data_IF_396463393392
#
_entry.id   IF_396463393392
#
_cell.length_a   1.000
_cell.length_b   1.000
_cell.length_c   1.000
_cell.angle_alpha   90.00
_cell.angle_beta   90.00
_cell.angle_gamma   90.00
#
_symmetry.space_group_name_H-M   'P 1'
#
loop_
_entity.id
_entity.type
_entity.pdbx_description
1 polymer ?
#
# COMPACT_ATOMS: atom_id res chain seq x y z
N UNK A 1 5.79 20.74 -65.39
CA UNK A 1 6.24 20.52 -63.95
C UNK A 1 6.00 18.99 -64.00
N UNK A 2 6.59 18.16 -63.90
CA UNK A 2 6.53 16.79 -63.68
C UNK A 2 7.57 16.42 -62.70
N UNK A 3 6.49 15.76 -61.66
CA UNK A 3 7.24 15.15 -60.30
C UNK A 3 8.03 13.74 -60.73
N UNK A 4 9.63 13.25 -60.55
CA UNK A 4 9.77 11.88 -60.19
C UNK A 4 9.25 11.00 -59.53
N UNK A 5 9.31 9.59 -60.41
CA UNK A 5 8.58 8.65 -59.87
C UNK A 5 9.84 7.72 -59.48
N UNK A 6 9.76 7.57 -57.96
CA UNK A 6 10.83 7.00 -57.38
C UNK A 6 10.51 5.51 -57.16
N UNK A 7 10.92 4.74 -58.24
CA UNK A 7 11.20 2.95 -58.25
C UNK A 7 12.13 2.92 -56.73
N UNK A 8 12.11 2.60 -56.07
CA UNK A 8 12.30 1.63 -55.20
C UNK A 8 13.11 0.19 -55.57
N UNK A 9 14.21 -0.06 -54.99
CA UNK A 9 15.51 -1.13 -55.59
C UNK A 9 15.36 -2.40 -55.11
N UNK A 10 14.05 -2.78 -54.68
CA UNK A 10 13.83 -4.08 -54.88
C UNK A 10 12.67 -4.32 -56.06
N UNK A 11 12.60 -4.88 -56.75
CA UNK A 11 11.67 -5.25 -58.52
C UNK A 11 10.48 -5.58 -58.02
N UNK A 12 9.66 -4.95 -56.58
CA UNK A 12 8.47 -5.52 -56.32
C UNK A 12 7.56 -3.98 -56.59
N UNK A 13 6.87 -4.16 -57.74
CA UNK A 13 5.83 -2.88 -57.83
C UNK A 13 4.81 -3.27 -57.03
N UNK A 14 3.97 -1.91 -57.02
CA UNK A 14 2.71 -1.88 -55.80
C UNK A 14 1.88 -2.39 -56.33
N UNK A 15 1.54 -4.05 -56.02
CA UNK A 15 0.16 -4.46 -56.54
C UNK A 15 0.56 -6.38 -56.36
N UNK A 16 1.93 -7.07 -56.16
CA UNK A 16 1.69 -8.07 -55.89
C UNK A 16 1.32 -8.67 -54.19
N UNK A 17 0.70 -8.98 -54.53
CA UNK A 17 0.48 -10.48 -53.13
C UNK A 17 1.37 -11.72 -53.40
N UNK A 18 1.74 -12.05 -52.32
CA UNK A 18 2.76 -13.15 -52.33
C UNK A 18 1.80 -13.68 -50.84
N UNK A 19 1.99 -15.15 -51.67
CA UNK A 19 1.34 -16.33 -50.54
C UNK A 19 2.36 -17.48 -50.53
N UNK A 20 2.90 -16.94 -49.03
CA UNK A 20 3.67 -18.44 -48.29
C UNK A 20 3.10 -19.67 -48.70
N UNK A 21 3.98 -20.58 -49.09
CA UNK A 21 3.65 -22.13 -49.36
C UNK A 21 4.77 -22.86 -48.53
N UNK A 22 4.48 -24.45 -48.12
CA UNK A 22 5.30 -25.10 -47.94
C UNK A 22 6.82 -25.31 -48.48
N UNK A 23 6.96 -24.52 -49.80
CA UNK A 23 8.18 -24.87 -50.95
C UNK A 23 8.58 -23.60 -51.12
N UNK A 24 8.15 -22.31 -50.25
CA UNK A 24 8.72 -20.76 -50.70
C UNK A 24 7.74 -20.01 -50.70
N UNK A 25 7.71 -18.66 -51.11
CA UNK A 25 6.83 -17.77 -51.82
C UNK A 25 6.70 -17.34 -53.08
N UNK A 26 5.39 -17.89 -53.53
CA UNK A 26 5.00 -17.10 -54.90
C UNK A 26 4.17 -15.89 -54.92
N UNK A 27 4.22 -15.45 -56.15
CA UNK A 27 3.31 -14.32 -56.47
C UNK A 27 1.80 -14.79 -56.72
N UNK A 28 1.23 -14.72 -56.37
CA UNK A 28 -0.18 -14.57 -57.07
C UNK A 28 -0.57 -14.00 -58.38
N UNK A 29 -0.63 -14.38 -59.33
CA UNK A 29 -1.25 -13.98 -60.49
C UNK A 29 -2.61 -14.35 -60.36
N UNK A 30 -3.61 -13.78 -59.83
CA UNK A 30 -5.31 -13.78 -60.04
C UNK A 30 -5.36 -12.42 -60.09
N UNK A 31 -6.55 -11.49 -60.70
CA UNK A 31 -6.86 -10.73 -61.13
C UNK A 31 -8.29 -10.71 -60.30
N UNK A 32 -8.34 -10.71 -59.23
CA UNK A 32 -9.29 -10.20 -58.75
C UNK A 32 -9.17 -9.35 -58.35
N UNK A 33 -10.62 -8.21 -58.95
CA UNK A 33 -11.28 -6.84 -58.61
C UNK A 33 -11.88 -6.99 -57.46
N UNK A 34 -10.57 -6.61 -56.29
CA UNK A 34 -11.54 -6.37 -55.43
C UNK A 34 -11.73 -5.02 -55.25
N UNK A 35 -13.19 -4.55 -55.12
CA UNK A 35 -13.51 -3.39 -54.54
C UNK A 35 -13.76 -3.55 -52.96
N UNK A 36 -12.25 -2.84 -52.85
CA UNK A 36 -11.92 -2.10 -51.69
C UNK A 36 -12.24 -0.55 -51.61
N UNK A 37 -13.81 -0.78 -51.00
CA UNK A 37 -14.55 0.90 -50.34
C UNK A 37 -13.67 1.40 -49.86
N UNK A 38 -13.24 2.59 -49.48
CA UNK A 38 -12.05 3.27 -48.93
C UNK A 38 -12.70 3.25 -47.33
N UNK A 39 -11.60 3.24 -46.57
CA UNK A 39 -11.67 3.20 -45.25
C UNK A 39 -12.63 4.11 -44.51
N UNK A 40 -14.03 3.93 -43.76
CA UNK A 40 -14.33 5.26 -43.26
C UNK A 40 -13.21 6.46 -42.97
N UNK A 41 -13.83 7.65 -43.35
CA UNK A 41 -12.73 8.54 -42.82
C UNK A 41 -12.62 9.39 -41.39
N UNK A 42 -13.60 8.40 -40.46
CA UNK A 42 -13.67 9.11 -38.82
C UNK A 42 -13.22 7.82 -38.54
N UNK A 43 -12.84 6.63 -38.89
CA UNK A 43 -12.03 5.15 -38.47
C UNK A 43 -10.61 5.64 -38.95
N UNK A 44 -10.35 5.96 -39.89
CA UNK A 44 -9.23 6.65 -40.11
C UNK A 44 -8.31 7.58 -39.11
N UNK A 45 -9.69 8.38 -39.24
CA UNK A 45 -9.12 9.58 -37.79
C UNK A 45 -8.67 9.07 -36.45
N UNK A 46 -9.73 8.42 -36.28
CA UNK A 46 -9.18 7.64 -34.89
C UNK A 46 -8.10 6.82 -34.52
N UNK A 47 -8.16 6.15 -35.94
CA UNK A 47 -6.59 5.30 -35.61
C UNK A 47 -5.69 6.09 -35.77
N UNK A 48 -5.33 7.30 -36.59
CA UNK A 48 -4.74 8.28 -37.14
C UNK A 48 -4.23 8.70 -35.64
N UNK A 49 -5.28 9.50 -34.72
CA UNK A 49 -5.25 10.34 -33.58
C UNK A 49 -4.68 9.19 -32.50
N UNK A 50 -5.10 7.87 -32.51
CA UNK A 50 -4.63 6.97 -31.38
C UNK A 50 -3.17 6.46 -31.71
N UNK A 51 -2.83 6.52 -32.79
CA UNK A 51 -1.69 6.66 -33.26
C UNK A 51 -0.45 7.77 -32.79
N UNK A 52 -0.85 9.05 -33.07
CA UNK A 52 -0.09 10.30 -32.53
C UNK A 52 -0.21 10.56 -31.20
N UNK A 53 -1.22 10.27 -30.45
CA UNK A 53 -0.79 10.05 -28.98
C UNK A 53 -0.26 8.68 -28.56
N UNK A 54 0.04 7.57 -28.87
CA UNK A 54 1.51 6.55 -29.07
C UNK A 54 2.01 7.04 -29.18
N UNK A 55 2.53 7.82 -30.38
CA UNK A 55 3.94 8.23 -30.71
C UNK A 55 4.60 9.27 -29.02
N UNK A 56 3.45 10.24 -29.60
CA UNK A 56 3.30 11.77 -28.24
C UNK A 56 4.09 10.74 -27.12
N UNK A 57 3.21 9.67 -26.56
CA UNK A 57 3.23 9.29 -25.31
C UNK A 57 5.20 8.22 -25.11
N UNK A 58 5.57 8.05 -26.51
CA UNK A 58 7.09 7.61 -26.79
C UNK A 58 7.86 8.29 -26.62
N UNK A 59 7.55 9.07 -27.14
CA UNK A 59 8.36 10.78 -27.45
C UNK A 59 8.78 11.24 -25.82
N UNK A 60 7.85 11.09 -25.17
CA UNK A 60 8.04 11.60 -23.58
C UNK A 60 8.77 10.84 -22.76
N UNK A 61 7.98 9.40 -23.23
CA UNK A 61 9.10 8.58 -22.55
C UNK A 61 10.54 8.47 -22.75
N UNK A 62 10.87 8.84 -23.80
CA UNK A 62 12.74 9.30 -24.00
C UNK A 62 13.32 10.55 -24.10
N UNK A 63 12.19 11.62 -23.67
CA UNK A 63 12.86 12.98 -23.11
C UNK A 63 13.00 12.91 -22.09
N UNK A 64 12.26 11.90 -21.28
CA UNK A 64 12.56 11.43 -19.29
C UNK A 64 13.51 10.93 -19.09
N UNK A 65 14.62 10.72 -20.35
CA UNK A 65 15.98 9.39 -20.01
C UNK A 65 17.21 10.79 -19.17
N UNK A 66 16.61 11.71 -19.27
CA UNK A 66 17.54 13.08 -18.91
C UNK A 66 17.59 13.25 -17.23
N UNK A 67 16.63 12.65 -16.54
CA UNK A 67 16.31 12.84 -14.68
C UNK A 67 16.99 11.33 -14.08
N UNK A 68 17.76 11.66 -13.45
CA UNK A 68 18.34 10.36 -12.80
C UNK A 68 17.10 10.24 -11.60
N UNK A 69 15.77 9.39 -12.02
CA UNK A 69 14.69 8.59 -11.33
C UNK A 69 14.91 7.71 -11.77
N UNK A 70 14.08 6.58 -10.64
CA UNK A 70 13.74 5.00 -10.61
C UNK A 70 13.73 4.77 -12.20
N UNK A 71 14.40 3.64 -12.25
CA UNK A 71 13.89 2.74 -13.55
C UNK A 71 12.78 2.18 -14.01
N UNK A 72 12.29 2.84 -14.95
CA UNK A 72 11.21 2.40 -16.01
C UNK A 72 10.05 1.27 -15.36
N UNK A 73 9.07 1.31 -15.07
CA UNK A 73 8.18 0.28 -13.97
C UNK A 73 7.95 -0.52 -15.48
N UNK A 74 8.07 -1.63 -15.34
CA UNK A 74 8.04 -2.99 -16.11
C UNK A 74 6.42 -3.78 -16.25
N UNK A 75 5.78 -3.26 -14.76
CA UNK A 75 4.66 -3.61 -14.95
C UNK A 75 3.21 -3.14 -15.81
N UNK A 76 2.29 -4.22 -16.28
CA UNK A 76 0.80 -3.57 -16.94
C UNK A 76 0.45 -2.58 -15.50
N UNK A 77 -0.66 -2.00 -16.24
CA UNK A 77 -1.37 -0.93 -15.74
C UNK A 77 -2.35 -1.88 -14.64
N UNK A 78 -2.32 -3.30 -14.62
CA UNK A 78 -3.30 -3.84 -13.79
C UNK A 78 -2.55 -5.65 -13.72
N UNK A 79 -1.34 -5.87 -13.22
CA UNK A 79 -0.98 -6.87 -12.66
C UNK A 79 -1.22 -6.68 -11.40
N UNK A 80 -2.47 -7.86 -10.97
CA UNK A 80 -3.19 -7.78 -9.52
C UNK A 80 -2.64 -10.03 -9.12
N UNK A 81 -1.29 -9.47 -9.28
CA UNK A 81 -0.52 -10.76 -8.91
C UNK A 81 -0.69 -11.45 -7.29
N UNK A 82 -1.23 -12.58 -7.58
CA UNK A 82 -1.78 -13.10 -5.88
C UNK A 82 -0.22 -13.56 -5.11
N UNK A 83 1.12 -13.67 -6.22
CA UNK A 83 2.66 -13.84 -5.84
C UNK A 83 3.06 -13.31 -6.58
N UNK A 84 4.08 -12.52 -5.96
CA UNK A 84 5.09 -11.44 -6.83
C UNK A 84 6.53 -12.17 -6.52
N UNK A 85 7.04 -12.73 -8.13
CA UNK A 85 8.53 -13.12 -8.04
C UNK A 85 9.51 -11.93 -7.31
N UNK A 86 10.28 -12.17 -7.44
CA UNK A 86 11.35 -10.96 -6.48
C UNK A 86 12.65 -11.84 -7.45
N UNK A 87 13.04 -10.59 -8.14
CA UNK A 87 14.02 -10.35 -9.03
C UNK A 87 15.54 -9.98 -8.31
N UNK A 88 16.61 -10.99 -8.16
CA UNK A 88 17.46 -10.57 -7.06
C UNK A 88 18.28 -9.87 -7.58
N UNK A 89 18.98 -10.15 -9.11
CA UNK A 89 19.66 -10.12 -10.05
C UNK A 89 19.22 -9.39 -11.81
N UNK A 90 20.04 -8.61 -11.55
CA UNK A 90 19.89 -7.98 -13.45
C UNK A 90 20.65 -8.73 -14.20
N UNK A 91 19.68 -9.89 -14.93
CA UNK A 91 19.77 -10.08 -16.04
C UNK A 91 19.50 -9.16 -17.20
N UNK A 92 19.70 -8.87 -18.40
CA UNK A 92 20.12 -7.75 -19.43
C UNK A 92 18.09 -8.24 -19.92
N UNK A 93 17.61 -9.21 -19.61
CA UNK A 93 16.15 -9.34 -20.00
C UNK A 93 15.02 -9.10 -18.84
N UNK A 94 15.45 -9.14 -17.91
CA UNK A 94 14.51 -9.42 -16.56
C UNK A 94 14.49 -8.25 -15.31
N UNK A 95 15.94 -7.07 -15.45
CA UNK A 95 15.89 -6.36 -14.30
C UNK A 95 15.40 -7.21 -12.91
N UNK A 96 15.50 -5.97 -12.13
CA UNK A 96 15.51 -6.35 -10.76
C UNK A 96 13.97 -5.81 -9.96
N UNK A 97 13.15 -6.45 -8.81
CA UNK A 97 12.07 -6.17 -8.38
C UNK A 97 12.71 -4.74 -7.93
N UNK A 98 11.56 -3.49 -8.17
CA UNK A 98 11.28 -2.64 -7.24
C UNK A 98 10.45 -2.42 -6.29
N UNK A 99 10.62 -1.84 -4.97
CA UNK A 99 9.08 -1.42 -4.28
C UNK A 99 7.94 -0.88 -5.19
N UNK A 100 8.32 0.16 -6.13
CA UNK A 100 7.04 0.57 -7.16
C UNK A 100 6.47 -0.23 -7.65
N UNK A 101 7.43 -1.48 -7.93
CA UNK A 101 6.94 -2.48 -8.65
C UNK A 101 5.88 -3.42 -8.47
N UNK A 102 6.37 -3.95 -6.98
CA UNK A 102 5.79 -4.27 -6.07
C UNK A 102 4.39 -4.23 -5.34
N UNK A 103 4.29 -2.76 -5.23
CA UNK A 103 3.57 -2.00 -5.13
C UNK A 103 2.32 -2.18 -6.38
N UNK A 104 2.80 -1.97 -7.92
CA UNK A 104 1.70 -2.08 -8.66
C UNK A 104 1.29 -3.73 -8.89
N UNK A 105 2.29 -4.41 -8.46
CA UNK A 105 1.89 -5.90 -8.99
C UNK A 105 1.44 -6.92 -8.35
N UNK A 106 1.56 -6.27 -7.20
CA UNK A 106 0.70 -6.96 -5.70
C UNK A 106 -0.46 -7.12 -6.07
N UNK A 107 -1.62 -7.83 -5.22
CA UNK A 107 -2.84 -7.84 -5.78
C UNK A 107 -3.50 -7.04 -4.27
N UNK A 108 -2.95 -6.27 -4.11
CA UNK A 108 -3.19 -5.44 -2.71
C UNK A 108 -4.61 -4.90 -2.87
N UNK A 109 -5.90 -4.44 -3.88
CA UNK A 109 -6.69 -3.52 -4.49
C UNK A 109 -7.92 -5.06 -4.00
N UNK A 110 -7.55 -6.41 -4.53
CA UNK A 110 -8.34 -7.16 -3.83
C UNK A 110 -8.36 -8.11 -2.94
N UNK A 111 -6.86 -8.07 -2.28
CA UNK A 111 -7.11 -8.51 -0.85
C UNK A 111 -7.69 -7.50 0.56
N UNK A 112 -7.62 -6.15 -0.33
CA UNK A 112 -8.32 -5.59 0.63
C UNK A 112 -9.72 -5.68 1.17
N UNK A 113 -10.36 -6.56 0.09
CA UNK A 113 -11.76 -7.80 0.20
C UNK A 113 -11.87 -8.30 1.56
N UNK A 114 -10.45 -9.21 2.13
CA UNK A 114 -10.12 -10.00 3.20
C UNK A 114 -10.00 -9.31 4.62
N UNK A 115 -11.07 -9.26 5.19
CA UNK A 115 -10.74 -8.81 6.86
C UNK A 115 -9.74 -8.82 7.56
N UNK A 116 -8.49 -9.75 7.57
CA UNK A 116 -7.43 -10.64 7.71
C UNK A 116 -6.36 -9.33 7.03
N UNK A 117 -6.06 -9.22 6.30
CA UNK A 117 -5.15 -8.87 5.65
C UNK A 117 -5.10 -6.82 5.48
N UNK A 118 -6.88 -6.58 6.28
CA UNK A 118 -7.34 -5.06 5.65
C UNK A 118 -6.16 -4.55 6.43
N UNK A 119 -5.40 -4.68 7.93
CA UNK A 119 -4.99 -4.02 8.50
C UNK A 119 -3.56 -4.00 7.98
N UNK A 120 -2.97 -4.99 7.78
CA UNK A 120 -1.82 -4.93 7.05
C UNK A 120 -1.36 -4.39 6.02
N UNK A 121 -1.71 -4.17 4.91
CA UNK A 121 -2.16 -3.54 3.48
C UNK A 121 -1.91 -1.95 4.67
N UNK A 122 -3.42 -1.43 4.81
CA UNK A 122 -3.06 -0.11 5.82
C UNK A 122 -1.74 0.26 6.55
N UNK A 123 -1.11 -0.41 7.19
CA UNK A 123 0.01 -0.54 7.63
C UNK A 123 1.04 -0.24 6.95
N UNK A 124 0.71 -0.97 5.73
CA UNK A 124 1.86 -0.61 4.56
C UNK A 124 2.10 0.43 4.00
N UNK A 125 1.01 1.05 3.44
CA UNK A 125 0.59 2.44 3.08
C UNK A 125 1.18 3.18 3.80
N UNK A 126 1.01 3.28 5.02
CA UNK A 126 1.32 3.79 6.10
C UNK A 126 2.85 4.07 6.27
N UNK A 127 3.72 2.87 6.23
CA UNK A 127 5.13 2.52 6.01
C UNK A 127 5.57 3.23 4.81
N UNK A 128 5.02 2.73 3.41
CA UNK A 128 5.60 3.34 2.24
C UNK A 128 5.57 5.09 2.05
N UNK A 129 4.43 5.33 2.27
CA UNK A 129 4.07 7.11 2.72
C UNK A 129 5.21 7.62 3.39
N UNK A 130 5.14 7.04 5.00
CA UNK A 130 6.19 7.98 5.99
C UNK A 130 7.73 7.65 5.41
N UNK A 131 8.21 6.62 4.88
CA UNK A 131 9.91 6.83 4.32
C UNK A 131 10.16 6.60 3.23
N UNK A 132 9.26 6.10 1.94
CA UNK A 132 9.54 6.32 0.69
C UNK A 132 8.75 6.72 -0.53
N UNK A 133 7.58 7.85 0.12
CA UNK A 133 6.56 8.65 -0.78
C UNK A 133 7.23 8.91 -1.95
N UNK A 134 8.43 9.63 -1.98
CA UNK A 134 9.25 10.52 -3.07
C UNK A 134 10.20 9.87 -3.65
N UNK A 135 10.32 8.42 -3.62
CA UNK A 135 11.43 7.52 -4.07
C UNK A 135 10.68 7.39 -4.93
N UNK A 136 9.25 6.65 -4.84
CA UNK A 136 8.32 6.43 -5.89
C UNK A 136 8.45 7.20 -7.29
N UNK A 137 7.52 5.73 -8.00
CA UNK A 137 7.42 6.82 -9.34
C UNK A 137 5.54 7.38 -8.91
N UNK A 138 5.41 7.84 -10.31
CA UNK A 138 4.31 8.60 -10.09
C UNK A 138 3.34 7.38 -9.99
N UNK A 139 3.49 6.41 -11.33
CA UNK A 139 2.45 5.34 -11.04
C UNK A 139 2.18 4.58 -9.66
N UNK A 140 3.51 4.37 -9.06
CA UNK A 140 3.09 3.79 -7.30
C UNK A 140 2.53 4.52 -6.61
N UNK A 141 3.09 5.81 -6.90
CA UNK A 141 2.38 6.71 -6.34
C UNK A 141 0.33 6.94 -5.82
N UNK A 142 0.26 7.09 -7.38
CA UNK A 142 -1.31 6.57 -7.91
C UNK A 142 -1.90 5.54 -7.12
N UNK A 143 -1.12 3.96 -7.32
CA UNK A 143 -1.31 3.01 -6.72
C UNK A 143 -1.79 3.26 -5.38
N UNK A 144 -1.34 3.49 -4.13
CA UNK A 144 -1.02 3.96 -3.13
C UNK A 144 -2.38 4.49 -3.00
N UNK A 145 -2.67 5.79 -3.43
CA UNK A 145 -3.76 6.45 -3.42
C UNK A 145 -4.97 5.61 -4.27
N UNK A 146 -4.93 4.68 -4.58
CA UNK A 146 -5.99 3.93 -5.50
C UNK A 146 -6.39 2.83 -4.16
N UNK A 147 -5.25 2.42 -3.60
CA UNK A 147 -5.60 1.08 -2.31
C UNK A 147 -6.04 2.25 -1.21
N UNK A 148 -5.58 3.28 -0.59
CA UNK A 148 -6.53 4.35 0.25
C UNK A 148 -8.06 4.68 -0.28
N UNK A 149 -8.37 4.88 -1.23
CA UNK A 149 -9.10 4.73 -1.94
C UNK A 149 -10.37 3.72 -1.81
N UNK A 150 -9.80 2.57 -2.52
CA UNK A 150 -10.63 1.40 -2.08
C UNK A 150 -10.85 0.94 -0.46
N UNK A 151 -9.81 1.57 0.55
CA UNK A 151 -9.89 0.74 2.09
C UNK A 151 -10.69 2.00 2.35
N UNK A 152 -11.05 2.95 1.85
CA UNK A 152 -12.35 3.82 2.30
C UNK A 152 -13.69 3.24 2.04
N UNK A 153 -13.72 2.71 0.78
CA UNK A 153 -15.00 1.89 0.35
C UNK A 153 -15.09 1.32 1.05
N UNK A 154 -14.05 0.33 1.80
CA UNK A 154 -14.66 -1.21 2.06
C UNK A 154 -14.67 -0.91 3.80
N UNK A 155 -14.00 0.50 4.14
CA UNK A 155 -14.61 0.61 5.91
C UNK A 155 -16.03 1.37 5.49
N UNK A 156 -16.48 2.01 5.22
CA UNK A 156 -17.65 2.26 4.71
C UNK A 156 -18.89 0.80 4.67
N UNK A 157 -18.66 -0.03 3.40
CA UNK A 157 -19.11 -1.16 3.06
C UNK A 157 -19.55 -1.74 4.63
N UNK A 158 -18.36 -2.40 5.50
CA UNK A 158 -17.96 -2.88 6.28
C UNK A 158 -18.66 -2.37 7.81
N UNK A 159 -18.66 -0.93 7.73
CA UNK A 159 -19.02 -0.23 8.91
C UNK A 159 -17.99 -0.34 10.02
N UNK A 160 -16.85 -0.64 9.56
CA UNK A 160 -15.59 -0.72 10.25
C UNK A 160 -14.68 0.28 10.28
N UNK A 161 -14.77 1.37 11.20
CA UNK A 161 -14.10 2.15 11.60
C UNK A 161 -12.52 2.66 12.94
N UNK A 162 -12.27 1.10 12.92
CA UNK A 162 -11.36 1.21 13.93
C UNK A 162 -10.10 1.59 13.00
N UNK A 163 -9.66 1.86 12.04
CA UNK A 163 -8.48 2.09 11.22
C UNK A 163 -8.45 3.61 10.84
N UNK A 164 -9.50 4.12 11.20
CA UNK A 164 -10.64 5.33 10.82
C UNK A 164 -9.32 6.73 10.64
N UNK A 165 -8.62 6.19 11.95
CA UNK A 165 -7.78 7.56 12.41
C UNK A 165 -6.37 7.78 12.10
N UNK A 166 -6.24 6.46 11.50
CA UNK A 166 -4.60 5.92 11.42
C UNK A 166 -4.37 6.00 9.73
N UNK A 167 -5.61 6.18 8.81
CA UNK A 167 -5.44 6.05 7.57
C UNK A 167 -5.90 7.37 7.08
N UNK A 168 -6.31 8.32 8.30
CA UNK A 168 -6.95 10.26 8.15
C UNK A 168 -5.18 10.39 8.49
N UNK A 169 -4.68 10.02 9.66
CA UNK A 169 -3.22 10.38 9.72
C UNK A 169 -2.26 9.91 8.40
N UNK A 170 -2.59 8.80 7.73
CA UNK A 170 -1.58 8.40 6.87
C UNK A 170 -1.85 9.42 5.47
N UNK A 171 -2.75 10.09 5.49
CA UNK A 171 -3.29 10.97 4.31
C UNK A 171 -2.91 12.30 4.66
N UNK A 172 -2.69 13.26 5.73
CA UNK A 172 -2.26 14.08 6.05
C UNK A 172 -0.72 13.64 5.84
N UNK A 173 -0.06 13.01 6.01
CA UNK A 173 1.40 12.70 5.99
C UNK A 173 1.61 12.79 4.17
N UNK A 174 0.74 11.96 3.80
CA UNK A 174 0.68 12.18 2.21
C UNK A 174 0.81 13.33 1.61
N UNK A 175 0.01 13.72 1.77
CA UNK A 175 -0.74 15.63 1.24
C UNK A 175 0.68 16.21 1.73
N UNK A 176 1.15 16.13 3.26
CA UNK A 176 2.02 17.06 3.56
C UNK A 176 2.96 16.97 2.71
N UNK A 177 3.72 16.03 2.19
CA UNK A 177 4.88 15.37 1.47
C UNK A 177 5.19 15.90 0.16
N UNK A 178 3.44 15.89 -0.62
CA UNK A 178 3.60 15.91 -1.77
C UNK A 178 3.47 17.56 -2.22
N UNK A 179 2.97 18.54 -0.68
CA UNK A 179 2.95 19.57 -0.58
C UNK A 179 4.83 20.48 -0.57
N UNK A 180 5.32 19.14 -0.16
CA UNK A 180 6.97 19.50 0.25
C UNK A 180 7.65 19.70 -0.89
N UNK A 181 7.37 18.57 -1.66
CA UNK A 181 7.81 17.92 -3.38
C UNK A 181 7.83 19.07 -4.04
N UNK A 182 6.65 19.40 -3.97
CA UNK A 182 5.90 20.61 -5.46
C UNK A 182 6.49 21.44 -4.98
N UNK A 183 7.31 22.12 -4.05
CA UNK A 183 8.06 23.23 -3.86
C UNK A 183 9.40 23.14 -3.99
N UNK A 184 9.82 22.09 -4.10
CA UNK A 184 11.00 22.22 -4.16
C UNK A 184 11.26 22.13 -6.11
N UNK A 185 10.34 21.09 -6.44
CA UNK A 185 10.44 20.71 -8.21
C UNK A 185 9.61 21.40 -9.66
N UNK A 186 10.46 22.17 -10.11
CA UNK A 186 10.00 23.03 -11.04
C UNK A 186 9.12 22.18 -12.41
N UNK A 187 8.72 20.65 -12.05
CA UNK A 187 8.35 19.75 -13.13
C UNK A 187 6.55 19.84 -12.53
N UNK A 188 5.82 19.62 -13.67
CA UNK A 188 5.01 19.62 -14.04
C UNK A 188 3.85 19.87 -12.57
N UNK A 189 3.36 20.68 -12.24
CA UNK A 189 2.80 21.42 -11.38
C UNK A 189 1.32 21.09 -11.24
N UNK A 190 0.73 20.57 -12.28
CA UNK A 190 -0.69 20.17 -12.69
C UNK A 190 -1.15 18.57 -12.12
N UNK A 191 0.16 17.37 -12.85
CA UNK A 191 -0.12 16.12 -12.24
C UNK A 191 0.02 15.81 -10.59
N UNK A 192 1.22 16.96 -10.29
CA UNK A 192 1.35 16.56 -8.42
C UNK A 192 -0.14 17.47 -7.60
N UNK A 193 -0.29 18.25 -8.16
CA UNK A 193 -1.79 19.28 -7.39
C UNK A 193 -3.04 18.34 -7.87
N UNK A 194 -3.27 17.43 -8.91
CA UNK A 194 -3.90 16.74 -9.18
C UNK A 194 -4.21 15.30 -7.68
N UNK A 195 -2.59 15.08 -7.69
CA UNK A 195 -2.60 13.82 -6.69
C UNK A 195 -3.19 14.48 -5.15
N UNK A 196 -2.67 15.99 -5.03
CA UNK A 196 -2.76 16.70 -3.41
C UNK A 196 -4.45 16.79 -3.68
N UNK A 197 -5.15 16.92 -4.29
CA UNK A 197 -6.28 17.43 -4.51
C UNK A 197 -7.29 16.05 -4.21
N UNK A 198 -6.69 15.02 -5.14
CA UNK A 198 -7.45 13.55 -4.70
C UNK A 198 -7.27 13.21 -3.37
N UNK A 199 -5.91 13.31 -2.81
CA UNK A 199 -5.88 13.03 -1.28
C UNK A 199 -6.58 13.64 -0.44
N UNK A 200 -7.26 14.89 -0.77
CA UNK A 200 -7.58 16.27 0.29
C UNK A 200 -9.25 15.67 0.21
N UNK A 201 -9.83 15.18 -1.09
CA UNK A 201 -11.05 14.50 -1.54
C UNK A 201 -11.18 12.90 -0.49
N UNK A 202 -10.33 12.46 -0.68
CA UNK A 202 -10.11 10.87 -0.14
C UNK A 202 -10.26 11.39 1.51
N UNK A 203 -9.67 12.37 2.13
CA UNK A 203 -9.63 12.35 3.71
C UNK A 203 -10.63 13.25 4.04
N UNK A 204 -11.18 14.35 3.11
CA UNK A 204 -12.79 14.77 3.18
C UNK A 204 -13.69 13.72 3.30
N UNK A 205 -13.63 12.80 2.62
CA UNK A 205 -15.14 11.56 2.51
C UNK A 205 -14.68 10.65 3.63
N UNK A 206 -13.22 10.56 3.92
CA UNK A 206 -12.78 9.67 5.53
C UNK A 206 -13.33 10.37 6.81
N UNK A 207 -13.41 11.48 6.61
CA UNK A 207 -14.00 12.40 7.43
C UNK A 207 -15.51 12.57 7.86
N UNK A 208 -16.52 12.29 5.96
CA UNK A 208 -18.02 12.29 6.28
C UNK A 208 -18.63 10.99 6.08
N UNK A 209 -17.95 10.12 6.26
CA UNK A 209 -18.03 8.94 6.53
C UNK A 209 -18.58 8.75 8.12
N UNK A 210 -20.05 8.50 7.95
CA UNK A 210 -20.77 8.33 9.69
C UNK A 210 -20.65 7.10 9.75
N UNK A 211 -20.44 7.43 11.13
CA UNK A 211 -20.48 6.20 11.96
C UNK A 211 -21.56 5.58 12.48
N UNK A 212 -22.33 4.22 11.96
CA UNK A 212 -23.59 3.49 12.31
C UNK A 212 -23.54 3.67 13.58
N UNK A 213 -25.02 4.45 13.99
CA UNK A 213 -25.48 4.39 14.96
C UNK A 213 -26.38 2.65 15.43
N UNK A 214 -25.54 1.93 15.57
CA UNK A 214 -26.27 0.60 16.13
C UNK A 214 -26.84 0.57 17.53
N UNK A 215 -28.47 1.09 16.74
CA UNK A 215 -29.90 0.85 17.43
C UNK A 215 -29.49 -0.36 17.78
N UNK A 216 -28.74 -0.95 19.73
CA UNK A 216 -28.71 -1.82 20.52
C UNK A 216 -29.96 -2.50 20.52
N UNK A 217 -30.43 -3.94 20.26
CA UNK A 217 -31.48 -4.30 20.00
C UNK A 217 -31.55 -4.48 22.11
N UNK A 218 -32.74 -3.70 22.01
CA UNK A 218 -33.03 -3.90 24.19
C UNK A 218 -33.11 -5.23 25.12
N UNK A 219 -32.15 -6.57 24.55
CA UNK A 219 -32.36 -7.57 25.41
C UNK A 219 -31.02 -7.85 24.91
N UNK A 220 -30.00 -7.16 24.79
CA UNK A 220 -28.64 -7.39 24.88
C UNK A 220 -28.08 -7.28 26.37
N UNK A 221 -27.17 -8.35 26.60
CA UNK A 221 -26.04 -8.71 28.02
C UNK A 221 -25.35 -7.54 27.73
N UNK A 222 -25.07 -6.07 28.63
CA UNK A 222 -24.44 -5.39 29.01
C UNK A 222 -22.97 -5.38 29.13
N UNK A 223 -22.19 -4.56 28.79
CA UNK A 223 -20.65 -4.96 29.23
C UNK A 223 -20.52 -4.75 30.74
N UNK A 224 -21.47 -4.18 31.24
CA UNK A 224 -21.51 -3.28 33.01
C UNK A 224 -22.11 -4.56 33.44
N UNK A 225 -22.96 -5.36 32.60
CA UNK A 225 -23.58 -6.84 33.45
C UNK A 225 -22.63 -8.15 33.19
N UNK A 226 -21.82 -8.20 32.80
CA UNK A 226 -20.63 -8.95 32.82
C UNK A 226 -20.33 -9.29 34.03
N UNK A 227 -19.52 -10.58 34.64
CA UNK A 227 -18.78 -10.45 35.99
C UNK A 227 -17.63 -9.87 35.76
N UNK A 228 -17.09 -9.31 37.06
CA UNK A 228 -16.22 -8.52 37.49
C UNK A 228 -14.88 -9.07 37.14
N UNK A 229 -14.69 -10.20 37.28
CA UNK A 229 -13.70 -11.19 36.67
C UNK A 229 -12.93 -10.86 34.92
N UNK A 230 -14.73 -10.97 33.98
CA UNK A 230 -14.48 -11.03 32.44
C UNK A 230 -14.21 -9.35 32.59
N UNK A 231 -15.30 -8.61 33.37
CA UNK A 231 -14.20 -7.27 32.66
C UNK A 231 -13.27 -7.08 32.84
N UNK A 232 -12.75 -7.06 34.07
CA UNK A 232 -11.15 -7.16 34.12
C UNK A 232 -10.63 -7.85 32.99
N UNK A 233 -10.89 -9.26 32.78
CA UNK A 233 -9.92 -9.54 31.66
C UNK A 233 -9.90 -8.92 29.70
N UNK A 234 -11.37 -8.24 30.42
CA UNK A 234 -11.47 -7.07 28.70
C UNK A 234 -10.29 -6.39 28.66
N UNK A 235 -10.63 -5.92 30.35
CA UNK A 235 -9.72 -4.39 30.46
C UNK A 235 -8.15 -4.37 30.38
N UNK A 236 -7.88 -5.35 30.89
CA UNK A 236 -6.16 -6.26 30.61
C UNK A 236 -6.05 -6.21 29.34
N UNK A 237 -7.01 -7.10 28.34
CA UNK A 237 -7.07 -7.03 26.76
C UNK A 237 -6.41 -6.10 25.80
N UNK A 238 -7.27 -4.64 26.49
CA UNK A 238 -6.66 -3.35 25.44
C UNK A 238 -5.40 -3.03 25.60
N UNK A 239 -4.87 -2.83 24.30
CA UNK A 239 -3.68 -2.79 24.04
C UNK A 239 -2.97 -1.66 24.16
N UNK A 240 -3.98 -0.46 23.89
CA UNK A 240 -3.65 1.22 23.81
C UNK A 240 -4.09 1.96 24.87
N UNK A 241 -3.23 3.16 25.86
CA UNK A 241 -3.74 3.55 26.69
C UNK A 241 -5.24 4.65 26.46
N UNK A 242 -5.45 4.72 24.98
CA UNK A 242 -6.30 5.83 24.42
C UNK A 242 -7.59 4.85 24.41
N UNK A 243 -7.69 3.52 24.24
CA UNK A 243 -8.97 2.50 24.12
C UNK A 243 -8.94 2.65 25.74
N UNK A 244 -8.76 2.52 26.51
CA UNK A 244 -8.88 3.17 28.16
C UNK A 244 -9.63 4.08 28.68
N UNK A 245 -8.84 5.31 27.74
CA UNK A 245 -9.46 6.58 28.06
C UNK A 245 -10.65 6.49 27.75
N UNK A 246 -11.04 6.10 26.38
CA UNK A 246 -12.52 5.70 25.58
C UNK A 246 -13.55 5.05 26.78
N UNK A 247 -12.57 4.21 26.83
CA UNK A 247 -13.90 3.43 27.90
C UNK A 247 -14.28 3.42 29.26
N UNK A 248 -13.29 4.87 30.06
CA UNK A 248 -13.53 5.32 31.36
C UNK A 248 -14.67 6.20 31.33
N UNK A 249 -14.48 6.98 29.76
CA UNK A 249 -15.65 7.91 29.27
C UNK A 249 -17.15 7.95 28.80
N UNK A 250 -16.49 6.18 28.47
CA UNK A 250 -18.12 5.47 27.98
C UNK A 250 -19.19 4.97 28.97
N UNK A 251 -18.78 4.94 30.44
CA UNK A 251 -18.92 4.35 31.38
C UNK A 251 -18.49 4.93 32.93
N UNK A 252 -19.08 5.36 33.73
CA UNK A 252 -18.11 5.87 34.80
C UNK A 252 -18.10 4.52 36.02
N UNK A 253 -18.37 3.55 35.80
CA UNK A 253 -18.22 2.54 36.80
C UNK A 253 -16.42 2.10 36.11
N UNK A 254 -16.66 1.95 34.66
CA UNK A 254 -15.23 1.68 33.99
C UNK A 254 -13.84 2.81 34.74
N UNK A 255 -14.76 4.22 34.48
CA UNK A 255 -13.70 5.17 35.00
C UNK A 255 -13.47 5.27 36.14
N UNK A 256 -13.69 4.33 37.33
CA UNK A 256 -13.16 4.72 38.64
C UNK A 256 -12.31 3.22 38.36
N UNK A 257 -12.79 1.77 38.13
CA UNK A 257 -11.91 0.87 38.10
C UNK A 257 -10.66 1.06 37.09
N UNK A 258 -10.59 1.90 35.91
CA UNK A 258 -9.32 2.52 35.54
C UNK A 258 -8.60 3.34 36.39
N UNK A 259 -9.52 4.59 36.88
CA UNK A 259 -8.58 5.08 38.10
C UNK A 259 -7.75 4.18 39.06
N UNK A 260 -8.17 3.26 39.72
CA UNK A 260 -7.94 2.63 40.98
C UNK A 260 -6.04 1.41 40.16
N UNK A 261 -6.84 1.13 38.99
CA UNK A 261 -5.78 0.41 38.32
C UNK A 261 -5.11 0.55 37.31
N UNK A 262 -4.83 1.60 37.17
CA UNK A 262 -4.37 2.18 36.09
C UNK A 262 -2.78 1.46 35.70
N UNK A 263 -1.89 1.65 36.64
CA UNK A 263 -0.46 1.35 36.83
C UNK A 263 -0.75 -0.49 36.80
N UNK A 264 -1.87 -0.89 36.82
CA UNK A 264 -1.49 -2.33 36.57
C UNK A 264 -1.90 -2.95 34.76
N UNK A 265 -2.88 -2.08 34.60
CA UNK A 265 -2.90 -2.25 32.65
C UNK A 265 -1.42 -1.69 31.66
N UNK A 266 -1.30 -0.50 32.67
CA UNK A 266 -0.09 0.31 32.20
C UNK A 266 1.05 -0.93 31.83
N UNK A 267 1.20 -1.50 32.95
CA UNK A 267 2.83 -2.86 32.97
C UNK A 267 1.89 -3.92 32.44
N UNK A 268 0.88 -4.23 32.19
CA UNK A 268 0.13 -5.30 31.15
C UNK A 268 0.37 -4.82 29.76
N UNK A 269 -0.02 -3.72 29.51
CA UNK A 269 -0.01 -3.36 27.85
C UNK A 269 1.93 -3.15 27.28
N UNK A 270 2.98 -2.96 28.15
CA UNK A 270 4.25 -2.78 28.39
C UNK A 270 4.66 -4.09 28.15
N UNK A 271 4.29 -5.17 28.55
CA UNK A 271 4.36 -6.59 28.79
C UNK A 271 4.17 -7.06 27.47
N UNK A 272 2.92 -6.81 26.84
CA UNK A 272 2.56 -6.96 25.72
C UNK A 272 3.37 -6.48 24.48
N UNK A 273 3.52 -5.11 24.45
CA UNK A 273 4.09 -4.28 23.59
C UNK A 273 5.65 -4.79 23.17
N UNK A 274 6.30 -4.96 24.19
CA UNK A 274 7.93 -4.89 24.06
C UNK A 274 8.85 -6.20 24.88
N UNK A 275 9.31 -6.56 23.99
CA UNK A 275 10.58 -7.32 24.77
C UNK A 275 11.18 -7.00 25.51
N UNK A 276 11.60 -7.94 26.68
CA UNK A 276 12.47 -7.56 27.84
C UNK A 276 14.34 -6.44 27.39
N UNK A 277 14.55 -6.75 26.78
CA UNK A 277 15.82 -5.65 26.01
C UNK A 277 14.90 -4.32 25.89
N UNK A 278 13.84 -3.84 25.63
CA UNK A 278 12.96 -2.57 25.26
C UNK A 278 12.62 -2.27 26.65
N UNK A 279 12.35 -3.30 27.07
CA UNK A 279 11.53 -3.00 28.31
C UNK A 279 12.66 -2.18 29.18
N UNK A 280 13.72 -2.45 29.17
CA UNK A 280 14.81 -1.93 30.32
C UNK A 280 14.57 -0.22 29.75
N UNK A 281 14.14 0.59 28.76
CA UNK A 281 14.06 1.16 28.64
C UNK A 281 12.44 1.86 29.37
N UNK A 282 11.46 1.35 29.54
CA UNK A 282 10.18 1.69 30.51
C UNK A 282 11.33 1.96 31.95
N UNK A 283 11.46 1.18 32.64
CA UNK A 283 11.78 1.28 33.52
C UNK A 283 12.74 2.14 34.32
N UNK A 284 13.33 2.83 33.22
CA UNK A 284 14.22 3.96 33.41
C UNK A 284 13.34 5.40 33.40
N UNK A 285 13.37 6.28 34.49
CA UNK A 285 12.19 7.95 34.64
C UNK A 285 13.10 8.54 33.53
N UNK A 286 12.09 9.21 32.98
CA UNK A 286 12.58 10.42 31.99
C UNK A 286 13.37 11.30 32.44
N UNK A 287 13.61 11.62 33.26
CA UNK A 287 14.14 12.79 33.91
C UNK A 287 15.92 11.93 34.31
N UNK A 288 16.15 10.66 34.42
CA UNK A 288 17.44 9.74 35.15
C UNK A 288 17.53 8.75 34.06
N UNK A 289 18.66 9.24 33.34
CA UNK A 289 19.20 7.83 32.47
C UNK A 289 20.02 7.13 33.70
N UNK A 290 20.23 7.02 34.63
CA UNK A 290 20.76 6.79 35.61
C UNK A 290 20.46 6.89 37.47
N UNK A 291 18.85 6.45 37.28
CA UNK A 291 18.23 6.13 38.46
C UNK A 291 17.93 4.46 38.83
N UNK A 292 18.16 4.91 40.49
CA UNK A 292 18.51 3.37 40.74
C UNK A 292 16.88 2.38 40.39
N UNK A 293 17.50 1.44 40.19
CA UNK A 293 15.75 0.65 39.81
C UNK A 293 14.52 0.81 40.96
N UNK A 294 14.64 1.20 42.27
CA UNK A 294 13.80 1.23 43.62
C UNK A 294 12.84 2.66 42.95
N UNK A 295 13.28 3.86 42.30
CA UNK A 295 12.76 5.00 42.13
C UNK A 295 11.72 4.98 40.58
N UNK A 296 11.77 3.32 40.37
CA UNK A 296 10.90 3.48 39.17
C UNK A 296 9.77 2.76 40.03
N UNK A 297 9.78 2.24 40.90
CA UNK A 297 8.47 1.35 41.65
C UNK A 297 7.67 2.56 42.15
N UNK A 298 7.97 4.15 42.24
CA UNK A 298 6.76 5.09 43.21
C UNK A 298 6.68 5.82 41.85
N UNK A 299 6.46 5.77 40.20
CA UNK A 299 6.13 6.53 39.34
C UNK A 299 5.00 6.32 39.24
N UNK A 300 3.79 7.76 39.50
CA UNK A 300 2.47 8.03 39.18
C UNK A 300 2.30 7.61 37.90
N UNK A 301 0.83 7.29 37.60
CA UNK A 301 -0.05 7.20 36.43
C UNK A 301 0.60 7.75 35.19
N UNK A 302 0.33 9.60 35.77
CA UNK A 302 1.11 10.15 34.51
C UNK A 302 2.51 9.98 34.11
N UNK A 303 3.46 9.48 34.98
CA UNK A 303 4.30 9.59 34.47
C UNK A 303 4.85 8.41 33.63
N UNK A 304 4.21 7.18 33.81
CA UNK A 304 3.90 5.72 33.21
C UNK A 304 3.25 6.17 31.88
N UNK A 305 2.16 6.81 31.50
CA UNK A 305 1.57 7.18 30.39
C UNK A 305 3.04 7.62 29.86
N UNK A 306 3.73 8.62 30.32
CA UNK A 306 4.60 9.20 29.27
C UNK A 306 5.36 8.79 28.66
N UNK A 307 5.95 7.55 29.83
CA UNK A 307 7.05 6.49 29.83
C UNK A 307 6.61 5.45 28.34
N UNK A 308 4.77 5.25 28.10
CA UNK A 308 4.79 4.62 27.53
C UNK A 308 4.67 5.09 25.56
N UNK A 309 4.15 6.74 26.00
CA UNK A 309 4.48 7.13 24.29
C UNK A 309 6.04 7.17 24.65
N UNK A 310 6.85 7.08 25.24
CA UNK A 310 8.52 7.29 24.99
C UNK A 310 8.61 6.30 24.15
N UNK A 311 8.51 5.13 25.04
CA UNK A 311 8.61 3.69 23.96
C UNK A 311 8.08 3.13 22.81
N UNK A 312 6.70 4.10 22.68
CA UNK A 312 6.27 3.62 21.12
C UNK A 312 6.90 4.68 20.68
N UNK A 313 7.18 5.78 20.82
CA UNK A 313 7.80 6.59 19.62
C UNK A 313 9.12 5.83 19.80
N UNK A 314 9.86 5.58 19.71
CA UNK A 314 11.29 4.85 20.32
C UNK A 314 10.76 3.53 19.54
N UNK A 315 10.65 2.34 19.72
CA UNK A 315 10.11 1.09 19.48
C UNK A 315 9.55 0.41 19.25
N UNK A 316 8.32 1.86 18.28
CA UNK A 316 6.76 0.72 17.97
C UNK A 316 5.71 0.58 18.92
N UNK A 317 4.90 0.24 18.59
CA UNK A 317 3.54 -0.86 19.18
C UNK A 317 3.87 -1.83 18.40
N UNK A 318 3.89 -2.92 19.24
CA UNK A 318 3.51 -4.24 18.47
C UNK A 318 1.56 -4.20 18.10
N UNK A 319 2.02 -4.89 16.59
CA UNK A 319 0.89 -5.01 15.96
C UNK A 319 0.39 -6.50 15.39
N UNK A 320 -0.61 -7.26 16.27
CA UNK A 320 -0.49 -8.17 15.39
C UNK A 320 -1.49 -8.47 14.37
N UNK A 321 -1.32 -9.03 13.10
CA UNK A 321 -1.89 -8.87 11.82
C UNK A 321 -2.34 -10.80 11.25
N UNK A 322 -3.66 -10.63 11.24
CA UNK A 322 -4.44 -11.97 11.13
C UNK A 322 -3.85 -12.84 9.55
N UNK A 323 -3.21 -11.93 8.82
CA UNK A 323 -2.91 -12.31 7.80
C UNK A 323 -1.34 -11.54 7.25
N UNK A 324 -0.38 -12.19 7.08
CA UNK A 324 0.76 -11.41 6.54
C UNK A 324 1.56 -12.42 5.39
N UNK A 325 2.68 -11.26 4.64
CA UNK A 325 3.17 -11.59 3.32
C UNK A 325 4.48 -12.48 4.00
N UNK A 326 4.40 -13.09 3.59
CA UNK A 326 5.40 -14.31 3.15
C UNK A 326 6.84 -14.52 1.87
N UNK A 327 8.37 -14.48 2.68
CA UNK A 327 8.88 -14.16 1.35
C UNK A 327 9.54 -16.19 1.43
N UNK A 328 9.55 -16.55 0.60
CA UNK A 328 10.51 -17.80 -0.17
C UNK A 328 11.88 -17.43 -0.54
N UNK A 329 12.78 -17.47 0.41
CA UNK A 329 14.15 -17.46 -0.38
C UNK A 329 14.43 -18.14 -1.76
N UNK A 330 14.29 -19.58 -1.89
CA UNK A 330 14.67 -20.70 -1.95
C UNK A 330 13.95 -20.36 -3.75
N UNK A 331 12.30 -19.88 -4.03
CA UNK A 331 12.16 -19.36 -5.04
C UNK A 331 12.02 -18.05 -5.35
N UNK A 332 12.49 -16.65 -4.40
CA UNK A 332 12.47 -16.01 -4.68
C UNK A 332 10.92 -15.41 -4.29
N UNK A 333 10.16 -15.43 -4.00
CA UNK A 333 8.50 -15.23 -4.24
C UNK A 333 8.22 -14.72 -2.95
N UNK A 334 7.73 -13.81 -3.01
CA UNK A 334 6.20 -13.22 -2.18
C UNK A 334 5.39 -13.48 -2.78
N UNK A 335 4.22 -13.89 -1.25
CA UNK A 335 2.81 -14.31 -1.14
C UNK A 335 1.95 -14.14 0.22
N UNK A 336 0.75 -14.39 -0.10
CA UNK A 336 0.00 -13.87 1.07
C UNK A 336 0.09 -15.47 1.69
N UNK A 337 0.09 -15.74 3.43
CA UNK A 337 0.17 -16.85 4.35
C UNK A 337 -0.89 -17.35 3.77
N UNK A 338 -2.16 -17.32 3.54
CA UNK A 338 -3.29 -18.00 3.18
C UNK A 338 -3.30 -18.55 1.92
N UNK A 339 -2.62 -17.88 1.11
CA UNK A 339 -2.37 -18.52 -0.39
C UNK A 339 -1.35 -19.27 -0.46
N UNK A 340 -1.58 -20.91 -1.10
CA UNK A 340 -1.01 -21.71 -1.35
C UNK A 340 0.60 -21.87 -2.24
N UNK A 341 1.58 -22.06 -1.56
CA UNK A 341 2.76 -21.73 -2.45
C UNK A 341 2.78 -22.48 -3.83
N UNK A 342 3.58 -21.62 -5.20
CA UNK A 342 2.71 -21.40 -6.07
C UNK A 342 4.02 -23.01 -6.92
N UNK A 343 4.74 -23.43 -6.23
CA UNK A 343 5.86 -24.28 -6.58
C UNK A 343 5.84 -25.06 -6.06
N UNK A 344 4.62 -25.65 -5.05
CA UNK A 344 4.51 -26.65 -3.78
C UNK A 344 5.88 -27.59 -3.25
N UNK A 345 6.75 -26.68 -2.52
CA UNK A 345 8.09 -27.14 -1.69
C UNK A 345 7.93 -27.06 -0.34
N UNK A 346 8.43 -27.52 0.39
CA UNK A 346 8.52 -27.76 1.94
C UNK A 346 8.82 -27.02 2.19
N UNK A 347 7.75 -26.43 3.52
CA UNK A 347 8.19 -25.18 3.93
C UNK A 347 8.64 -24.32 4.25
N UNK A 348 10.29 -25.73 5.07
CA UNK A 348 11.08 -25.16 5.06
C UNK A 348 12.06 -23.62 5.04
N UNK A 349 12.01 -22.80 5.91
CA UNK A 349 12.68 -21.06 5.47
C UNK A 349 11.57 -20.23 4.77
N UNK A 350 10.58 -20.32 5.10
CA UNK A 350 9.67 -19.13 5.04
C UNK A 350 9.91 -17.74 5.90
N UNK A 351 10.36 -16.67 5.35
CA UNK A 351 10.20 -15.38 6.28
C UNK A 351 9.21 -14.85 6.02
N UNK A 352 8.57 -14.44 7.49
CA UNK A 352 7.14 -13.38 7.53
C UNK A 352 8.15 -11.67 7.39
N UNK A 353 7.07 -11.02 6.72
CA UNK A 353 7.19 -10.26 6.82
C UNK A 353 6.04 -8.82 7.06
N UNK A 354 6.89 -8.13 7.80
CA UNK A 354 5.89 -6.99 8.43
C UNK A 354 5.83 -6.05 7.47
N UNK A 355 4.55 -5.27 7.99
CA UNK A 355 4.20 -3.64 6.67
C UNK A 355 5.69 -2.95 6.93
N UNK A 356 6.21 -2.54 7.96
CA UNK A 356 7.89 -1.96 8.06
C UNK A 356 8.71 -3.00 6.95
N UNK A 357 8.80 -4.00 7.03
CA UNK A 357 10.45 -5.11 6.75
C UNK A 357 9.77 -5.05 5.58
N UNK A 358 8.73 -5.12 4.51
CA UNK A 358 8.44 -5.09 3.52
C UNK A 358 9.00 -3.50 3.05
N UNK A 359 9.03 -2.78 3.53
CA UNK A 359 9.67 -1.38 2.87
C UNK A 359 11.31 -1.26 2.58
N UNK A 360 11.60 -1.96 3.94
CA UNK A 360 13.42 -2.11 4.05
C UNK A 360 13.63 -3.57 3.07
N UNK A 361 12.86 -4.37 2.76
CA UNK A 361 12.76 -5.43 1.64
C UNK A 361 13.86 -5.01 0.70
N UNK A 362 13.39 -3.86 -0.44
CA UNK A 362 13.73 -3.63 -1.44
C UNK A 362 14.79 -2.46 -0.94
N UNK A 363 15.57 -2.08 -0.37
CA UNK A 363 16.76 -1.64 -0.06
C UNK A 363 17.97 -1.40 -0.83
#
# INVERSE_FOLDING_TARGET
MTSPIYCSTDGSGPGSQWIRTRSGWRSSESESTVEESPPDREEVKELLSSHVTKQWHKQCLVQAQGIKGAPPSRAGASENLSYLPILTKTTQEFGYTTLGEALRRMNFLSALDDRAKFNFILDLVHFCVKERLLSLSGCAIRRLLAISSMAIDKMEERSEFGSRDDLKTTLDVFIKKLTEFKKIISCSHSAIQQMINDSEDLKLRLISLQLPVVQRKKKEINLVELPNEIQDKILLSLTTPKDLDRLAKADPNFGEIVSVFEEIHLKNMVDYHWREAEKRDWRLPIWKSSAPESDCENLTPSELRDQHKRLAKKHGLRKDYSSILLFCPKNSILFWDDSEHPYSVNEENLQKILPADFVAFFD
#
